data_IF_789500079089
#
_entry.id   IF_789500079089
#
_cell.length_a   1.000
_cell.length_b   1.000
_cell.length_c   1.000
_cell.angle_alpha   90.00
_cell.angle_beta   90.00
_cell.angle_gamma   90.00
#
_symmetry.space_group_name_H-M   'P 1'
#
loop_
_entity.id
_entity.type
_entity.pdbx_description
1 polymer ?
#
# COMPACT_ATOMS: atom_id res chain seq x y z
N UNK A 1 10.70 -26.22 -17.20
CA UNK A 1 11.06 -26.84 -15.85
C UNK A 1 12.59 -26.69 -14.89
N UNK A 2 13.42 -26.78 -16.07
CA UNK A 2 14.73 -26.08 -15.20
C UNK A 2 14.83 -24.38 -14.53
N UNK A 3 14.06 -23.65 -15.72
CA UNK A 3 14.18 -22.25 -15.80
C UNK A 3 13.22 -21.59 -14.25
N UNK A 4 12.39 -22.17 -14.06
CA UNK A 4 11.56 -22.12 -13.04
C UNK A 4 12.65 -22.35 -11.30
N UNK A 5 13.35 -23.28 -11.77
CA UNK A 5 14.89 -23.30 -10.64
C UNK A 5 15.80 -22.96 -10.22
N UNK A 6 15.84 -22.35 -11.59
CA UNK A 6 17.47 -21.57 -11.66
C UNK A 6 17.01 -20.08 -11.47
N UNK A 7 15.73 -19.40 -11.63
CA UNK A 7 15.43 -18.22 -12.04
C UNK A 7 15.28 -17.45 -10.82
N UNK A 8 15.07 -18.12 -9.25
CA UNK A 8 14.52 -17.55 -8.31
C UNK A 8 15.14 -17.39 -7.66
N UNK A 9 16.64 -17.60 -7.68
CA UNK A 9 17.34 -17.16 -6.36
C UNK A 9 18.84 -16.53 -6.78
N UNK A 10 18.82 -16.75 -8.64
CA UNK A 10 19.93 -15.70 -8.69
C UNK A 10 19.28 -14.57 -9.01
N UNK A 11 18.36 -13.79 -9.40
CA UNK A 11 18.17 -12.61 -9.69
C UNK A 11 18.47 -11.52 -8.49
N UNK A 12 17.61 -12.16 -7.32
CA UNK A 12 17.86 -11.13 -5.69
C UNK A 12 19.67 -10.89 -5.70
N UNK A 13 20.10 -11.96 -5.69
CA UNK A 13 21.37 -12.11 -5.26
C UNK A 13 22.57 -11.02 -6.19
N UNK A 14 22.31 -10.96 -7.67
CA UNK A 14 22.95 -10.50 -8.60
C UNK A 14 22.59 -8.76 -8.44
N UNK A 15 21.00 -8.70 -7.95
CA UNK A 15 20.79 -7.13 -7.83
C UNK A 15 21.65 -6.63 -6.68
N UNK A 16 21.47 -7.30 -5.59
CA UNK A 16 22.26 -7.42 -4.19
C UNK A 16 23.40 -6.92 -4.62
N UNK A 17 24.38 -7.49 -4.83
CA UNK A 17 25.44 -7.00 -5.68
C UNK A 17 25.97 -6.55 -6.77
N UNK A 18 24.96 -5.78 -7.29
CA UNK A 18 24.90 -4.70 -8.55
C UNK A 18 24.57 -3.53 -7.55
N UNK A 19 23.97 -3.62 -6.30
CA UNK A 19 23.90 -2.34 -5.12
C UNK A 19 25.24 -1.95 -4.67
N UNK A 20 25.69 -3.07 -3.86
CA UNK A 20 26.89 -3.03 -3.27
C UNK A 20 27.92 -2.40 -4.17
N UNK A 21 28.08 -3.00 -5.34
CA UNK A 21 29.32 -2.45 -5.92
C UNK A 21 28.84 -0.90 -6.28
N UNK A 22 27.46 0.02 -6.44
CA UNK A 22 27.16 0.90 -6.98
C UNK A 22 27.72 1.15 -8.38
N UNK A 23 26.74 0.39 -9.21
CA UNK A 23 26.15 0.00 -10.35
C UNK A 23 25.46 1.49 -10.87
N UNK A 24 23.95 1.18 -9.99
CA UNK A 24 23.15 2.13 -10.22
C UNK A 24 23.49 3.59 -10.38
N UNK A 25 23.93 3.91 -8.95
CA UNK A 25 24.87 5.60 -8.84
C UNK A 25 25.63 5.63 -10.14
N UNK A 26 26.93 5.13 -10.27
CA UNK A 26 27.44 5.22 -11.33
C UNK A 26 26.43 5.66 -12.95
N UNK A 27 26.03 4.71 -13.06
CA UNK A 27 25.27 5.53 -14.12
C UNK A 27 24.11 6.25 -14.30
N UNK A 28 23.98 6.42 -12.99
CA UNK A 28 22.99 7.60 -12.74
C UNK A 28 23.87 9.43 -13.18
N UNK A 29 25.08 9.17 -12.37
CA UNK A 29 26.12 10.17 -12.26
C UNK A 29 26.72 10.56 -13.67
N UNK A 30 26.47 9.20 -14.91
CA UNK A 30 27.02 9.63 -16.01
C UNK A 30 25.65 10.23 -16.65
N UNK A 31 24.36 10.43 -16.36
CA UNK A 31 23.18 11.27 -17.02
C UNK A 31 22.26 9.99 -17.47
N UNK A 32 21.03 11.24 -17.20
CA UNK A 32 19.71 10.49 -17.71
C UNK A 32 19.36 9.46 -18.60
N UNK A 33 20.54 9.47 -19.45
CA UNK A 33 20.73 8.72 -21.48
C UNK A 33 21.61 8.10 -21.44
N UNK A 34 22.81 8.24 -19.94
CA UNK A 34 23.67 7.13 -20.46
C UNK A 34 24.01 5.98 -20.71
N UNK A 35 24.59 5.28 -21.29
CA UNK A 35 24.68 4.02 -22.04
C UNK A 35 26.40 3.83 -21.76
N UNK A 36 26.82 3.00 -20.31
CA UNK A 36 27.98 2.32 -20.32
C UNK A 36 28.16 1.36 -20.79
N UNK A 37 29.39 1.01 -21.29
CA UNK A 37 29.74 -0.27 -20.67
C UNK A 37 30.54 -1.08 -19.61
N UNK A 38 30.56 -2.35 -19.29
CA UNK A 38 30.44 -2.84 -18.06
C UNK A 38 32.27 -2.65 -17.95
N UNK A 39 33.22 -2.22 -18.45
CA UNK A 39 34.43 -1.75 -18.72
C UNK A 39 34.97 0.06 -18.11
N UNK A 40 33.31 0.56 -18.81
CA UNK A 40 33.35 1.77 -18.09
C UNK A 40 32.69 1.92 -16.59
N UNK A 41 31.89 1.27 -16.49
CA UNK A 41 31.72 1.35 -15.13
C UNK A 41 32.71 0.29 -13.43
N UNK A 42 33.12 -0.65 -14.35
CA UNK A 42 34.58 -0.78 -13.53
C UNK A 42 35.30 0.09 -13.39
N UNK A 43 36.08 1.08 -14.47
CA UNK A 43 36.99 1.61 -14.25
C UNK A 43 36.59 2.99 -13.26
N UNK A 44 35.11 3.23 -12.92
CA UNK A 44 35.10 4.14 -11.31
C UNK A 44 34.51 3.22 -10.12
N UNK A 45 35.25 1.96 -10.25
CA UNK A 45 35.13 1.27 -8.77
C UNK A 45 36.03 1.72 -8.03
N UNK A 46 36.35 2.54 -6.33
CA UNK A 46 37.18 2.63 -5.77
C UNK A 46 38.18 1.87 -5.31
N UNK A 47 38.21 0.48 -5.51
CA UNK A 47 39.53 -0.57 -5.52
C UNK A 47 39.15 -1.55 -6.64
N UNK A 48 39.92 -2.25 -7.32
CA UNK A 48 39.32 -2.98 -8.30
C UNK A 48 40.92 -3.53 -8.59
N UNK A 49 41.04 -4.91 -8.43
CA UNK A 49 42.47 -5.93 -8.90
C UNK A 49 42.35 -6.96 -9.54
N UNK A 50 41.06 -7.24 -10.13
CA UNK A 50 40.96 -8.44 -11.06
C UNK A 50 40.61 -7.79 -12.57
N UNK A 51 41.66 -8.65 -13.30
CA UNK A 51 41.73 -7.99 -14.61
C UNK A 51 40.68 -8.61 -15.34
N UNK A 52 39.87 -9.74 -14.95
CA UNK A 52 38.12 -9.81 -15.73
C UNK A 52 37.18 -9.49 -14.77
N UNK A 53 36.78 -8.57 -14.30
CA UNK A 53 36.14 -8.20 -13.39
C UNK A 53 34.76 -6.91 -14.32
N UNK A 54 35.63 -6.65 -15.71
CA UNK A 54 34.40 -6.28 -16.67
C UNK A 54 33.49 -7.41 -17.38
N UNK A 55 34.22 -8.70 -17.56
CA UNK A 55 33.57 -9.83 -17.61
C UNK A 55 32.36 -10.25 -17.11
N UNK A 56 32.72 -10.44 -15.60
CA UNK A 56 31.82 -10.60 -14.53
C UNK A 56 30.63 -9.81 -14.91
N UNK A 57 31.35 -8.47 -14.83
CA UNK A 57 30.03 -7.50 -14.57
C UNK A 57 28.85 -7.09 -15.56
N UNK A 58 29.50 -7.28 -16.94
CA UNK A 58 29.11 -7.61 -18.14
C UNK A 58 27.53 -9.12 -17.89
N UNK A 59 28.21 -10.05 -17.18
CA UNK A 59 27.44 -10.89 -17.23
C UNK A 59 26.12 -10.48 -16.36
N UNK A 60 26.29 -10.21 -15.19
CA UNK A 60 25.46 -9.81 -14.20
C UNK A 60 24.65 -8.76 -14.71
N UNK A 61 25.10 -7.52 -15.31
CA UNK A 61 23.92 -6.34 -16.28
C UNK A 61 23.39 -6.98 -17.28
N UNK A 62 23.47 -8.16 -17.92
CA UNK A 62 23.32 -8.88 -18.83
C UNK A 62 21.85 -9.49 -18.28
N UNK A 63 21.89 -10.11 -16.87
CA UNK A 63 20.72 -10.83 -16.02
C UNK A 63 19.44 -9.51 -15.73
N UNK A 64 20.08 -8.45 -15.29
CA UNK A 64 19.53 -7.35 -14.78
C UNK A 64 18.88 -6.68 -15.70
N UNK A 65 19.70 -6.43 -17.16
CA UNK A 65 18.84 -6.30 -18.47
C UNK A 65 17.56 -6.93 -18.50
N UNK A 66 18.16 -8.07 -18.60
CA UNK A 66 16.81 -8.91 -18.85
C UNK A 66 15.27 -9.49 -18.09
N UNK A 67 16.10 -8.95 -17.39
CA UNK A 67 14.71 -8.38 -16.12
C UNK A 67 13.92 -6.88 -16.29
N UNK A 68 14.36 -6.01 -17.05
CA UNK A 68 14.09 -4.29 -17.68
C UNK A 68 14.55 -3.78 -16.30
N UNK A 69 15.76 -4.11 -15.43
CA UNK A 69 15.90 -3.75 -14.22
C UNK A 69 17.30 -2.46 -14.93
N UNK A 70 18.02 -2.88 -15.59
CA UNK A 70 18.51 -2.16 -16.76
C UNK A 70 17.95 -1.85 -18.23
N UNK A 71 18.55 -1.18 -19.10
CA UNK A 71 18.14 -0.85 -20.38
C UNK A 71 19.82 -1.48 -21.15
N UNK A 72 19.42 -2.10 -21.72
CA UNK A 72 20.84 -2.86 -22.94
C UNK A 72 20.56 -2.89 -24.33
N UNK A 73 21.93 -2.10 -24.80
CA UNK A 73 22.04 -1.89 -26.17
C UNK A 73 23.29 -2.75 -27.00
N UNK A 74 23.39 -2.84 -28.01
CA UNK A 74 24.52 -3.38 -28.36
C UNK A 74 25.33 -2.27 -29.45
N UNK A 75 26.58 -1.59 -28.86
CA UNK A 75 27.59 -0.99 -29.58
C UNK A 75 28.48 -1.70 -30.91
N UNK A 76 28.27 -1.61 -32.11
CA UNK A 76 29.34 -2.21 -33.13
C UNK A 76 30.15 -0.95 -33.25
N UNK A 77 30.29 -0.25 -32.72
CA UNK A 77 31.21 1.06 -33.35
C UNK A 77 32.62 0.52 -33.83
N UNK A 78 33.37 -0.87 -33.12
CA UNK A 78 34.53 -1.41 -33.11
C UNK A 78 34.51 -3.02 -33.92
N UNK A 79 33.22 -2.95 -35.02
CA UNK A 79 33.55 -4.37 -35.75
C UNK A 79 34.84 -5.05 -36.82
N UNK A 80 35.57 -3.86 -36.22
CA UNK A 80 36.95 -4.11 -37.47
C UNK A 80 37.79 -5.14 -36.34
N UNK A 81 37.66 -5.93 -35.27
CA UNK A 81 38.04 -6.19 -33.58
C UNK A 81 36.86 -7.86 -34.07
N UNK A 82 35.60 -7.73 -34.69
CA UNK A 82 34.70 -8.59 -34.48
C UNK A 82 34.28 -8.74 -33.52
N UNK A 83 34.25 -8.09 -32.27
CA UNK A 83 33.96 -7.74 -31.04
C UNK A 83 32.36 -6.78 -30.84
N UNK A 84 31.14 -7.68 -30.59
CA UNK A 84 30.02 -6.50 -30.26
C UNK A 84 30.11 -6.07 -28.24
N UNK A 85 29.87 -4.73 -28.17
CA UNK A 85 30.18 -4.65 -27.01
C UNK A 85 28.60 -3.93 -26.43
N UNK A 86 28.32 -4.63 -24.97
CA UNK A 86 26.83 -4.15 -24.30
C UNK A 86 27.01 -3.30 -23.64
N UNK A 87 26.03 -2.09 -24.13
CA UNK A 87 26.42 -1.03 -23.18
C UNK A 87 24.96 -0.78 -22.53
N UNK A 88 25.19 -0.62 -21.38
CA UNK A 88 23.35 -0.88 -20.03
C UNK A 88 23.39 1.10 -19.51
N UNK A 89 22.31 1.35 -19.56
CA UNK A 89 21.34 1.90 -18.72
C UNK A 89 20.72 1.82 -17.79
N UNK A 90 19.87 2.87 -17.19
CA UNK A 90 18.65 2.81 -16.37
C UNK A 90 17.66 2.56 -16.83
N UNK A 91 16.63 1.26 -16.05
CA UNK A 91 15.36 1.27 -16.57
C UNK A 91 14.68 1.73 -15.39
N UNK A 92 13.42 2.15 -15.81
CA UNK A 92 12.82 2.62 -14.68
C UNK A 92 12.55 2.34 -13.35
N UNK A 93 12.58 1.32 -13.32
CA UNK A 93 12.67 0.61 -11.78
C UNK A 93 13.91 0.72 -11.40
N UNK A 94 14.83 1.04 -11.62
CA UNK A 94 16.35 1.45 -11.12
C UNK A 94 16.11 2.82 -10.27
N UNK A 95 15.03 3.87 -10.34
CA UNK A 95 15.12 5.01 -9.56
C UNK A 95 15.20 4.63 -8.39
N UNK A 96 14.06 3.33 -7.74
CA UNK A 96 13.91 2.68 -6.64
C UNK A 96 15.16 2.41 -5.80
N UNK A 97 16.32 1.96 -6.60
CA UNK A 97 18.34 1.51 -6.01
C UNK A 97 18.74 2.61 -6.14
N UNK A 98 18.80 3.71 -6.67
CA UNK A 98 19.46 4.86 -6.37
C UNK A 98 18.52 5.78 -5.09
N UNK A 99 19.36 6.71 -4.50
CA UNK A 99 18.66 7.84 -3.71
C UNK A 99 17.70 9.21 -4.20
N UNK A 100 16.44 8.89 -4.06
CA UNK A 100 15.56 10.30 -4.55
C UNK A 100 16.24 12.04 -3.56
N UNK A 101 15.34 12.49 -3.75
CA UNK A 101 15.64 13.84 -3.37
C UNK A 101 15.63 13.96 -1.87
N UNK A 102 15.24 13.09 -1.04
CA UNK A 102 14.97 13.18 -0.06
C UNK A 102 15.33 11.85 0.47
N UNK A 103 16.36 11.51 -0.12
CA UNK A 103 17.60 10.11 0.41
C UNK A 103 16.51 8.95 0.69
N UNK A 104 15.46 8.36 0.06
CA UNK A 104 14.54 7.52 0.48
C UNK A 104 15.04 6.29 -1.16
N UNK A 105 15.37 5.06 -0.49
CA UNK A 105 15.37 4.22 -1.65
C UNK A 105 15.44 2.31 -1.39
N UNK A 106 14.97 1.67 -1.73
CA UNK A 106 14.63 0.51 -1.35
C UNK A 106 16.56 -0.52 -1.46
N UNK A 107 17.18 -0.02 -1.62
CA UNK A 107 18.50 -0.43 -1.80
C UNK A 107 18.96 -1.01 -0.33
N UNK A 108 18.70 -0.50 0.80
CA UNK A 108 18.71 -0.83 1.71
C UNK A 108 17.75 -1.80 2.44
N UNK A 109 16.85 -1.70 2.06
CA UNK A 109 15.57 -2.89 2.34
C UNK A 109 16.01 -3.89 1.57
N UNK A 110 16.20 -3.94 0.16
CA UNK A 110 16.67 -5.10 -0.46
C UNK A 110 18.43 -5.97 0.38
N UNK A 111 19.09 -5.19 0.66
CA UNK A 111 20.40 -5.40 1.42
C UNK A 111 19.80 -6.31 2.55
N UNK A 112 18.76 -6.02 3.30
CA UNK A 112 18.20 -6.21 4.51
C UNK A 112 17.66 -7.85 4.21
N UNK A 113 16.59 -7.69 3.79
CA UNK A 113 15.89 -8.99 3.34
C UNK A 113 16.60 -10.40 2.41
N UNK A 114 17.54 -10.26 1.81
CA UNK A 114 18.90 -10.78 1.45
C UNK A 114 20.07 -10.70 1.99
N UNK A 115 20.20 -10.28 3.34
CA UNK A 115 21.30 -10.75 4.50
C UNK A 115 21.04 -12.01 4.93
N UNK A 116 22.23 -12.52 5.43
CA UNK A 116 22.57 -14.00 5.57
C UNK A 116 21.66 -14.20 6.75
N UNK A 117 21.48 -13.42 7.82
CA UNK A 117 20.59 -13.24 9.28
C UNK A 117 18.83 -13.89 8.50
N UNK A 118 18.89 -12.87 7.40
CA UNK A 118 17.41 -13.35 6.59
C UNK A 118 17.31 -14.56 6.05
N UNK A 119 18.07 -14.74 5.36
CA UNK A 119 17.95 -15.67 4.54
C UNK A 119 18.19 -16.80 5.33
N UNK A 120 18.55 -17.45 6.43
CA UNK A 120 18.72 -18.11 7.62
C UNK A 120 17.82 -18.65 7.42
N UNK A 121 16.67 -18.07 7.48
CA UNK A 121 15.19 -18.51 7.86
C UNK A 121 14.79 -19.70 7.36
N UNK A 122 14.28 -19.30 6.14
CA UNK A 122 14.08 -20.02 5.07
C UNK A 122 14.64 -21.25 4.91
N UNK A 123 15.26 -21.86 5.60
CA UNK A 123 16.08 -23.13 5.73
C UNK A 123 15.06 -24.04 6.58
N UNK A 124 14.51 -23.23 7.69
CA UNK A 124 13.73 -23.75 8.52
C UNK A 124 12.47 -23.71 8.43
N UNK A 125 11.65 -23.54 7.17
CA UNK A 125 10.43 -23.12 6.70
C UNK A 125 9.73 -24.32 6.89
N UNK A 126 10.36 -25.31 6.61
CA UNK A 126 10.05 -26.87 6.41
C UNK A 126 9.56 -27.67 7.86
N UNK A 127 10.45 -27.05 8.86
CA UNK A 127 10.33 -27.75 10.18
C UNK A 127 9.08 -26.90 10.98
N UNK A 128 9.85 -25.52 10.68
CA UNK A 128 8.37 -24.99 10.87
C UNK A 128 6.98 -25.39 10.74
N UNK A 129 6.79 -25.93 9.18
CA UNK A 129 5.32 -26.65 8.97
C UNK A 129 5.39 -28.03 9.25
N UNK A 130 6.02 -29.00 9.81
CA UNK A 130 6.21 -29.90 10.24
C UNK A 130 5.99 -30.14 12.41
N UNK A 131 6.89 -29.03 13.00
CA UNK A 131 6.44 -28.90 14.10
C UNK A 131 6.05 -27.78 14.45
N UNK A 132 5.85 -27.23 13.93
CA UNK A 132 5.17 -25.82 14.43
C UNK A 132 6.66 -24.92 14.65
N UNK A 133 6.27 -23.67 15.20
CA UNK A 133 7.54 -22.03 15.79
C UNK A 133 7.67 -21.86 14.37
N UNK A 134 8.94 -20.28 15.07
CA UNK A 134 8.26 -19.34 13.87
C UNK A 134 10.11 -19.85 13.22
N UNK A 135 10.11 -20.04 11.90
CA UNK A 135 11.09 -19.71 11.19
C UNK A 135 12.40 -19.23 11.40
N UNK A 136 12.50 -17.73 11.95
CA UNK A 136 13.53 -17.03 12.70
C UNK A 136 14.16 -17.37 13.66
N UNK A 137 13.19 -17.97 14.66
CA UNK A 137 13.14 -18.49 16.05
C UNK A 137 14.43 -20.04 15.96
N UNK A 138 13.65 -21.02 14.86
CA UNK A 138 14.37 -21.63 14.90
C UNK A 138 15.71 -21.75 13.99
N UNK A 139 16.04 -21.00 13.32
CA UNK A 139 17.55 -20.63 13.02
C UNK A 139 18.17 -20.38 13.75
N UNK A 140 17.67 -19.03 14.65
CA UNK A 140 18.64 -18.15 15.55
C UNK A 140 18.51 -18.86 16.98
N UNK A 141 17.96 -18.83 17.64
CA UNK A 141 17.34 -19.92 18.68
C UNK A 141 16.73 -18.62 19.88
N UNK A 142 16.46 -17.54 19.15
CA UNK A 142 15.81 -16.62 20.37
C UNK A 142 14.98 -15.80 18.87
N UNK A 143 14.13 -14.86 19.33
CA UNK A 143 13.09 -14.19 18.84
C UNK A 143 13.54 -12.91 17.69
N UNK A 144 13.29 -11.88 16.90
CA UNK A 144 13.62 -11.40 16.28
C UNK A 144 14.16 -10.04 16.59
N UNK A 145 12.97 -9.40 17.90
CA UNK A 145 13.53 -8.23 18.87
C UNK A 145 14.92 -8.77 19.68
N UNK A 146 15.49 -9.55 20.12
CA UNK A 146 16.41 -10.35 20.58
C UNK A 146 17.45 -10.17 19.88
N UNK A 147 17.35 -10.85 18.87
CA UNK A 147 18.30 -10.68 17.88
C UNK A 147 18.74 -9.21 17.20
N UNK A 148 17.84 -8.16 17.36
CA UNK A 148 18.64 -6.73 16.80
C UNK A 148 19.25 -6.00 18.00
N UNK A 149 19.32 -7.13 19.12
CA UNK A 149 19.88 -6.15 20.07
C UNK A 149 21.49 -7.03 20.80
N UNK A 150 21.25 -7.79 20.08
CA UNK A 150 22.28 -9.17 20.06
C UNK A 150 23.51 -8.54 19.20
N UNK A 151 22.92 -8.46 17.94
CA UNK A 151 24.16 -8.03 16.73
C UNK A 151 23.49 -6.40 16.26
N UNK A 152 24.64 -5.63 16.78
CA UNK A 152 24.59 -4.28 16.19
C UNK A 152 24.33 -4.09 14.94
N UNK A 153 25.09 -5.00 13.98
CA UNK A 153 25.42 -4.76 12.88
C UNK A 153 24.41 -5.01 11.80
N UNK A 154 23.76 -5.68 12.33
CA UNK A 154 22.13 -6.74 11.56
C UNK A 154 21.23 -5.29 12.05
N UNK A 155 21.09 -4.63 13.33
CA UNK A 155 20.41 -3.81 13.69
C UNK A 155 20.72 -2.66 13.18
N UNK A 156 21.85 -1.79 13.00
CA UNK A 156 22.37 -1.08 11.83
C UNK A 156 21.32 -1.05 10.67
N UNK A 157 21.78 -2.04 10.23
CA UNK A 157 20.75 -2.47 8.25
C UNK A 157 19.73 -2.39 8.71
N UNK A 158 18.58 -2.84 9.46
CA UNK A 158 17.30 -3.11 9.80
C UNK A 158 16.87 -1.50 9.79
N UNK A 159 17.63 -1.17 10.53
CA UNK A 159 17.47 0.79 10.87
C UNK A 159 16.90 1.43 9.68
N UNK A 160 18.53 1.18 9.16
CA UNK A 160 18.57 1.93 7.75
C UNK A 160 17.77 1.46 6.84
N UNK A 161 17.47 -0.06 6.68
CA UNK A 161 16.02 -0.03 5.87
C UNK A 161 14.77 0.16 6.11
N UNK A 162 14.48 0.25 7.21
CA UNK A 162 13.36 1.07 7.92
C UNK A 162 13.31 2.61 6.90
N UNK A 163 14.54 3.37 7.54
CA UNK A 163 14.55 4.53 7.38
C UNK A 163 14.16 5.19 5.97
N UNK A 164 15.00 3.95 4.72
CA UNK A 164 15.23 4.28 3.53
C UNK A 164 13.98 4.74 2.95
N UNK A 165 13.22 2.98 3.60
CA UNK A 165 12.04 2.57 2.99
C UNK A 165 10.91 3.22 3.34
N UNK A 166 10.67 3.95 4.56
CA UNK A 166 10.04 4.83 4.86
C UNK A 166 9.85 6.04 4.10
N UNK A 167 11.28 6.91 4.04
CA UNK A 167 11.08 7.89 2.97
C UNK A 167 10.25 7.48 1.46
N UNK A 168 10.79 6.65 1.13
CA UNK A 168 10.03 6.50 -0.48
C UNK A 168 8.75 6.45 -0.74
N UNK A 169 8.32 5.52 0.43
CA UNK A 169 6.98 5.02 0.91
C UNK A 169 5.75 5.76 1.21
N UNK A 170 6.61 7.12 2.36
CA UNK A 170 6.04 7.85 2.86
C UNK A 170 5.80 8.92 2.10
N UNK A 171 6.46 9.39 1.14
CA UNK A 171 6.65 10.40 -0.18
C UNK A 171 5.31 10.58 -1.12
N UNK A 172 5.06 8.90 -1.41
CA UNK A 172 3.85 8.39 -2.48
C UNK A 172 2.73 8.61 -1.53
N UNK A 173 2.85 8.13 0.10
CA UNK A 173 1.50 8.81 0.45
C UNK A 173 0.48 9.74 1.16
N UNK A 174 2.16 10.42 1.25
CA UNK A 174 1.56 12.07 1.08
C UNK A 174 1.07 12.41 0.04
N UNK A 175 1.13 12.12 -1.14
CA UNK A 175 0.68 12.57 -2.61
C UNK A 175 -0.34 12.33 -3.23
N UNK A 176 -1.42 10.81 -2.21
CA UNK A 176 -2.38 10.42 -3.08
C UNK A 176 -3.25 10.27 -1.69
N UNK A 177 -3.19 10.66 -0.45
CA UNK A 177 -3.88 10.60 0.71
C UNK A 177 -4.09 11.80 1.55
N UNK A 178 -5.08 12.75 1.10
CA UNK A 178 -5.63 14.32 1.85
C UNK A 178 -5.81 13.92 2.70
N UNK A 179 -6.14 12.89 3.62
CA UNK A 179 -7.02 12.42 5.07
C UNK A 179 -6.12 13.15 6.51
N UNK A 180 -5.36 13.79 6.11
CA UNK A 180 -4.19 14.77 7.15
C UNK A 180 -4.40 15.65 7.08
N UNK A 181 -5.52 16.49 5.92
CA UNK A 181 -5.90 17.70 5.80
C UNK A 181 -6.79 18.27 7.35
N UNK A 182 -6.98 19.04 7.83
CA UNK A 182 -7.67 19.77 8.68
C UNK A 182 -7.44 19.18 10.41
N UNK A 183 -6.96 18.53 10.57
CA UNK A 183 -5.98 17.36 11.31
C UNK A 183 -5.50 18.47 12.41
N UNK A 184 -5.74 18.80 13.61
CA UNK A 184 -4.93 19.62 14.40
C UNK A 184 -3.83 18.80 15.09
N UNK A 185 -4.11 17.74 15.80
CA UNK A 185 -3.18 16.70 16.92
C UNK A 185 -3.23 15.66 16.20
N UNK A 186 -2.24 15.60 15.56
CA UNK A 186 -1.75 13.84 15.70
C UNK A 186 -1.17 12.87 16.25
N UNK A 187 -1.77 11.71 16.60
CA UNK A 187 -0.70 10.38 17.47
C UNK A 187 -0.63 9.89 16.33
N UNK A 188 0.90 9.48 16.49
CA UNK A 188 1.32 8.52 15.85
C UNK A 188 2.14 7.43 17.02
N UNK A 189 1.48 6.20 16.43
CA UNK A 189 1.40 4.73 17.47
C UNK A 189 2.47 4.11 17.09
N UNK A 190 3.19 3.68 17.72
CA UNK A 190 4.27 2.88 17.36
C UNK A 190 5.39 3.86 16.39
N UNK A 191 5.40 4.99 16.33
CA UNK A 191 5.96 5.96 15.66
C UNK A 191 7.85 5.97 15.29
N UNK A 192 8.00 5.17 16.40
CA UNK A 192 9.60 4.58 16.22
C UNK A 192 10.28 5.85 16.51
N UNK A 193 10.91 6.09 15.61
CA UNK A 193 12.04 7.59 15.87
C UNK A 193 11.20 9.02 15.78
N UNK A 194 9.95 8.85 14.95
CA UNK A 194 9.05 9.68 14.46
C UNK A 194 9.62 10.08 13.07
N UNK A 195 10.46 9.73 12.58
CA UNK A 195 10.83 10.39 11.24
C UNK A 195 9.90 10.61 10.36
N UNK A 196 8.92 9.49 10.30
CA UNK A 196 7.18 9.81 9.41
C UNK A 196 6.38 10.57 10.28
N UNK A 197 5.85 10.50 11.35
CA UNK A 197 5.50 11.96 11.90
C UNK A 197 6.14 13.20 11.43
N UNK A 198 7.16 13.35 11.20
CA UNK A 198 7.83 14.49 10.78
C UNK A 198 7.89 14.77 9.18
N UNK A 199 8.18 13.70 8.45
CA UNK A 199 7.23 14.00 7.13
C UNK A 199 6.01 14.89 6.94
N UNK A 200 5.04 14.03 7.85
CA UNK A 200 3.72 13.95 7.70
C UNK A 200 3.59 15.76 8.19
N UNK A 201 3.98 16.42 9.39
CA UNK A 201 3.88 18.11 9.35
C UNK A 201 4.84 18.49 8.84
N UNK A 202 5.84 18.33 8.35
CA UNK A 202 6.36 18.82 7.25
C UNK A 202 5.58 19.26 5.93
N UNK A 203 4.56 18.40 5.58
CA UNK A 203 3.81 18.66 4.61
C UNK A 203 2.16 19.84 5.04
N UNK A 204 2.54 19.51 6.79
CA UNK A 204 1.21 19.81 7.22
C UNK A 204 1.35 20.49 8.34
N UNK A 205 1.68 21.63 8.44
CA UNK A 205 2.88 21.96 9.87
C UNK A 205 1.50 22.66 10.49
N UNK A 206 0.57 22.95 10.27
CA UNK A 206 -0.79 23.44 11.88
C UNK A 206 -0.80 21.86 12.09
N UNK A 207 -0.57 20.91 12.23
CA UNK A 207 -0.35 19.70 12.34
C UNK A 207 0.53 19.52 13.98
N UNK A 208 -0.08 19.54 15.20
CA UNK A 208 0.97 19.42 16.20
C UNK A 208 0.81 18.06 16.38
N UNK A 209 1.99 17.48 16.29
CA UNK A 209 2.26 15.66 16.32
C UNK A 209 2.80 15.16 17.59
N UNK A 210 2.06 14.30 17.90
CA UNK A 210 3.22 13.52 19.16
C UNK A 210 3.27 11.98 18.90
N UNK A 211 4.58 11.62 18.95
CA UNK A 211 5.19 10.61 18.44
C UNK A 211 5.24 9.39 19.59
N UNK A 212 4.62 8.54 19.59
CA UNK A 212 4.60 7.59 20.84
C UNK A 212 4.74 6.09 20.84
N UNK A 213 5.76 5.47 21.58
CA UNK A 213 5.94 4.53 21.36
C UNK A 213 6.54 4.24 22.76
N UNK A 214 7.33 3.40 23.03
CA UNK A 214 8.18 2.74 24.03
C UNK A 214 9.11 3.33 24.38
N UNK A 215 9.30 3.41 26.11
CA UNK A 215 10.57 4.27 26.49
C UNK A 215 11.55 4.48 25.95
N UNK A 216 12.33 3.05 25.74
CA UNK A 216 13.37 2.34 24.84
C UNK A 216 13.77 2.95 23.55
N UNK A 217 12.51 3.29 22.53
CA UNK A 217 12.71 3.96 22.12
C UNK A 217 12.41 5.26 21.42
N UNK A 218 11.63 5.58 22.49
CA UNK A 218 11.59 7.65 22.31
C UNK A 218 13.29 8.06 23.11
N UNK A 219 13.83 7.69 23.81
CA UNK A 219 14.78 8.11 24.77
C UNK A 219 16.23 7.91 23.65
N UNK A 220 15.65 6.99 22.39
CA UNK A 220 16.88 7.42 21.34
C UNK A 220 16.68 8.03 20.17
N UNK A 221 15.09 8.57 20.37
CA UNK A 221 14.72 9.28 18.83
C UNK A 221 15.67 10.87 19.03
N UNK A 222 15.80 11.23 17.71
CA UNK A 222 15.82 12.82 17.72
C UNK A 222 15.00 13.36 17.74
N UNK A 223 15.05 14.67 18.02
CA UNK A 223 13.72 15.89 18.38
C UNK A 223 14.00 16.39 17.07
N UNK A 224 12.34 16.55 16.96
CA UNK A 224 11.87 17.51 15.38
C UNK A 224 10.74 18.08 15.74
N UNK A 225 10.82 19.60 15.20
CA UNK A 225 10.22 21.09 15.45
C UNK A 225 8.72 20.54 15.40
N UNK A 226 7.65 20.62 16.57
CA UNK A 226 6.39 20.79 16.29
C UNK A 226 6.15 18.97 16.38
N UNK A 227 7.18 18.54 17.21
CA UNK A 227 6.68 16.64 17.75
C UNK A 227 6.93 16.74 18.95
N UNK A 228 5.73 16.24 19.75
CA UNK A 228 6.24 15.93 20.99
C UNK A 228 6.35 14.57 21.21
N UNK A 229 7.59 13.74 22.01
CA UNK A 229 7.74 12.40 21.96
C UNK A 229 7.35 12.15 23.17
N UNK A 230 5.93 11.21 23.31
CA UNK A 230 6.03 10.60 24.32
C UNK A 230 6.15 8.86 24.88
N UNK A 231 6.69 8.51 25.76
CA UNK A 231 7.01 6.39 26.20
C UNK A 231 5.53 6.69 26.66
N UNK A 232 5.20 4.82 25.92
CA UNK A 232 4.50 4.58 26.92
C UNK A 232 4.11 3.25 26.07
N UNK A 233 3.24 2.72 26.62
CA UNK A 233 2.10 1.22 26.21
C UNK A 233 0.63 1.16 25.35
N UNK A 234 0.83 1.25 23.96
CA UNK A 234 -0.24 1.38 23.93
C UNK A 234 -1.30 0.43 24.14
N UNK A 235 -0.99 -0.72 24.11
CA UNK A 235 -2.01 -2.07 25.17
C UNK A 235 -2.02 -1.66 26.35
N UNK A 236 -1.91 -0.37 27.14
CA UNK A 236 -2.15 0.34 28.28
C UNK A 236 -3.10 1.27 28.15
N UNK A 237 -1.76 2.66 27.46
CA UNK A 237 -2.92 3.69 27.30
C UNK A 237 -2.03 3.88 26.32
N UNK A 238 -3.16 5.22 25.38
CA UNK A 238 -2.80 6.63 24.34
C UNK A 238 -2.93 7.80 24.55
N UNK A 239 -2.26 8.73 24.34
CA UNK A 239 -2.45 10.07 24.66
C UNK A 239 -3.41 10.49 24.50
N UNK A 240 -4.76 11.01 25.02
CA UNK A 240 -5.72 11.58 24.64
C UNK A 240 -5.64 13.08 24.06
N UNK A 241 -6.61 13.05 23.41
CA UNK A 241 -7.09 14.53 22.63
C UNK A 241 -6.64 14.73 21.17
N UNK A 242 -5.84 13.78 20.61
CA UNK A 242 -5.14 13.38 19.17
C UNK A 242 -7.09 13.63 18.17
N UNK A 243 -7.27 14.61 17.17
CA UNK A 243 -8.05 14.54 16.36
C UNK A 243 -8.04 13.26 15.15
N UNK A 244 -6.93 12.87 15.11
CA UNK A 244 -6.63 11.66 14.55
C UNK A 244 -5.51 11.18 14.90
N UNK A 245 -5.23 9.25 14.67
CA UNK A 245 -4.33 8.66 15.24
C UNK A 245 -4.03 7.72 14.52
N UNK A 246 -2.73 7.33 13.81
CA UNK A 246 -1.70 7.10 12.93
C UNK A 246 -1.08 5.98 13.21
N UNK A 247 -0.88 4.98 12.84
CA UNK A 247 -0.60 3.46 12.96
C UNK A 247 -0.08 3.30 11.73
N UNK A 248 1.44 2.99 11.02
CA UNK A 248 1.83 2.38 10.44
C UNK A 248 2.44 0.95 10.56
N UNK A 249 2.26 -0.06 9.78
CA UNK A 249 2.95 -1.09 10.45
C UNK A 249 2.46 -2.05 11.66
N UNK A 250 1.77 -1.48 12.24
CA UNK A 250 1.38 -2.12 13.77
C UNK A 250 0.72 -3.11 13.91
N UNK A 251 -0.36 -3.12 12.77
CA UNK A 251 -1.79 -4.18 13.11
C UNK A 251 -1.29 -4.87 12.39
N UNK A 252 -0.27 -5.26 11.51
CA UNK A 252 0.18 -6.98 11.11
C UNK A 252 0.81 -8.14 12.05
N UNK A 253 1.54 -6.83 13.26
CA UNK A 253 2.37 -7.55 14.20
C UNK A 253 1.81 -8.27 15.03
N UNK A 254 0.24 -8.11 15.28
CA UNK A 254 -0.44 -8.56 16.23
C UNK A 254 -1.84 -9.76 15.79
N UNK A 255 -2.28 -10.32 16.51
CA UNK A 255 -3.48 -11.04 16.77
C UNK A 255 -4.79 -10.80 16.70
N UNK A 256 -5.70 -10.62 16.51
CA UNK A 256 -7.13 -10.20 16.56
C UNK A 256 -7.30 -9.77 18.12
N UNK A 257 -7.30 -10.32 19.21
CA UNK A 257 -7.59 -9.81 20.55
C UNK A 257 -6.39 -8.79 20.73
N UNK A 258 -5.19 -8.74 20.72
CA UNK A 258 -4.44 -7.68 20.65
C UNK A 258 -4.50 -6.41 19.76
N UNK A 259 -5.17 -6.64 18.52
CA UNK A 259 -5.20 -5.10 17.71
C UNK A 259 -6.46 -4.49 18.13
N UNK A 260 -7.48 -5.65 18.61
CA UNK A 260 -8.87 -5.17 18.91
C UNK A 260 -8.52 -4.22 20.21
N UNK A 261 -7.91 -5.21 21.25
CA UNK A 261 -7.46 -3.79 22.64
C UNK A 261 -6.58 -2.63 22.19
N UNK A 262 -5.69 -2.66 21.44
CA UNK A 262 -4.93 -1.56 20.66
C UNK A 262 -6.07 -0.11 20.12
N UNK A 263 -7.25 -1.12 19.11
CA UNK A 263 -8.14 0.04 18.83
C UNK A 263 -9.05 0.42 19.46
N UNK A 264 -9.56 -0.15 20.75
CA UNK A 264 -10.28 0.48 21.77
C UNK A 264 -9.56 1.22 22.54
N UNK A 265 -8.45 1.18 22.94
CA UNK A 265 -7.13 2.28 23.51
C UNK A 265 -7.33 3.60 22.66
N UNK A 266 -6.88 3.08 21.15
CA UNK A 266 -7.09 4.82 19.99
C UNK A 266 -8.36 5.15 20.10
N UNK A 267 -9.58 4.56 20.25
CA UNK A 267 -10.98 5.32 20.53
C UNK A 267 -11.49 5.92 21.51
N UNK A 268 -10.95 5.64 22.87
CA UNK A 268 -11.18 6.36 24.20
C UNK A 268 -9.90 7.28 23.82
N UNK A 269 -9.26 7.41 23.43
CA UNK A 269 -8.16 8.83 23.27
C UNK A 269 -8.32 9.83 22.08
N UNK A 270 -9.18 9.28 21.06
CA UNK A 270 -9.61 10.15 19.93
C UNK A 270 -10.55 11.26 20.54
N UNK A 271 -10.82 12.24 20.02
CA UNK A 271 -12.02 13.70 20.25
C UNK A 271 -13.10 13.16 19.76
N UNK A 272 -14.12 13.55 19.70
CA UNK A 272 -15.10 13.73 19.16
C UNK A 272 -14.85 13.95 17.94
N UNK A 273 -15.57 13.26 16.53
CA UNK A 273 -15.36 13.18 15.28
C UNK A 273 -13.82 12.40 14.90
N UNK A 274 -13.09 12.22 15.94
CA UNK A 274 -11.40 11.75 15.64
C UNK A 274 -11.48 10.78 14.49
N UNK A 275 -10.17 10.14 14.00
CA UNK A 275 -9.94 9.05 13.36
C UNK A 275 -9.00 8.37 13.31
N UNK A 276 -8.78 7.46 13.42
CA UNK A 276 -7.71 6.11 13.03
C UNK A 276 -7.32 6.21 11.65
N UNK A 277 -6.24 6.07 11.01
CA UNK A 277 -5.75 5.84 10.01
C UNK A 277 -4.78 5.11 10.00
N UNK A 278 -5.14 3.53 9.72
CA UNK A 278 -3.83 2.57 9.48
C UNK A 278 -3.11 2.49 8.33
N UNK A 279 -2.18 2.04 8.08
CA UNK A 279 -1.69 1.38 6.81
C UNK A 279 -0.74 0.37 7.03
N UNK A 280 -1.63 -0.42 6.21
CA UNK A 280 -0.67 -1.58 6.48
C UNK A 280 -0.60 -2.59 5.55
N UNK A 281 -0.57 -4.18 5.16
CA UNK A 281 -1.26 -5.00 4.04
C UNK A 281 -2.35 -5.33 4.30
N UNK A 282 -3.15 -5.27 3.04
CA UNK A 282 -4.32 -6.19 3.30
C UNK A 282 -4.01 -7.41 2.17
N UNK A 283 -3.94 -8.76 2.29
CA UNK A 283 -3.70 -9.79 1.71
C UNK A 283 -5.32 -10.35 0.52
N UNK A 284 -4.70 -10.53 -0.74
CA UNK A 284 -6.27 -10.58 -1.43
C UNK A 284 -6.49 -11.98 -0.79
N UNK A 285 -8.09 -12.11 -0.95
CA UNK A 285 -8.69 -13.54 -0.14
C UNK A 285 -8.24 -14.83 -1.63
N UNK A 286 -7.72 -14.80 -2.72
CA UNK A 286 -6.89 -15.50 -3.15
C UNK A 286 -6.08 -15.32 -3.84
N UNK A 287 -5.15 -15.68 -4.32
CA UNK A 287 -3.95 -16.09 -4.99
C UNK A 287 -4.34 -15.48 -6.33
N UNK A 288 -3.42 -14.15 -6.70
CA UNK A 288 -3.81 -13.75 -7.93
C UNK A 288 -2.10 -13.92 -8.34
N UNK A 289 -2.28 -14.12 -9.79
CA UNK A 289 -0.71 -14.27 -10.47
C UNK A 289 0.11 -12.75 -10.84
N UNK A 290 -0.58 -11.97 -11.07
CA UNK A 290 -0.13 -10.50 -10.66
C UNK A 290 0.83 -9.82 -9.68
N UNK A 291 2.18 -8.94 -10.30
CA UNK A 291 3.10 -8.83 -9.76
C UNK A 291 2.53 -8.08 -8.16
N UNK A 292 1.43 -7.35 -7.70
CA UNK A 292 1.40 -6.82 -6.73
C UNK A 292 0.97 -8.22 -5.64
N UNK A 293 -0.08 -9.02 -6.24
CA UNK A 293 -0.44 -10.08 -5.37
C UNK A 293 0.52 -11.18 -4.91
N UNK A 294 1.94 -11.05 -5.68
CA UNK A 294 3.03 -12.24 -5.73
C UNK A 294 3.61 -11.28 -4.16
N UNK A 295 4.12 -9.71 -4.65
CA UNK A 295 4.94 -8.84 -3.67
C UNK A 295 3.94 -9.03 -2.52
N UNK A 296 2.76 -8.74 -2.40
CA UNK A 296 2.10 -9.25 -0.79
C UNK A 296 2.26 -10.60 -0.08
N UNK A 297 2.29 -11.38 -0.99
CA UNK A 297 1.75 -12.62 -0.42
C UNK A 297 3.67 -13.23 0.16
N UNK A 298 4.44 -12.58 -1.09
CA UNK A 298 5.96 -12.72 -0.34
C UNK A 298 6.39 -11.80 0.75
N UNK A 299 5.28 -10.70 0.87
CA UNK A 299 6.02 -9.75 2.23
C UNK A 299 5.36 -10.68 3.73
N UNK A 300 3.93 -10.92 2.90
CA UNK A 300 3.42 -11.70 4.01
C UNK A 300 3.87 -12.77 4.83
N UNK A 301 4.64 -13.91 4.02
CA UNK A 301 5.14 -14.59 4.23
C UNK A 301 6.85 -14.86 5.13
N UNK A 302 7.48 -13.19 4.58
CA UNK A 302 8.55 -12.88 5.19
C UNK A 302 8.27 -12.58 6.57
N UNK A 303 6.71 -11.81 7.03
CA UNK A 303 6.65 -11.12 7.98
C UNK A 303 6.38 -11.98 9.35
N UNK A 304 5.84 -13.03 8.87
CA UNK A 304 5.09 -14.48 9.57
C UNK A 304 5.98 -15.21 9.94
N UNK A 305 7.29 -15.28 9.07
CA UNK A 305 7.83 -16.18 9.47
C UNK A 305 8.97 -15.27 10.34
N UNK A 306 9.16 -14.21 10.82
CA UNK A 306 9.33 -13.80 12.45
C UNK A 306 8.58 -13.30 13.48
N UNK A 307 7.47 -12.94 13.08
CA UNK A 307 6.12 -12.47 14.36
C UNK A 307 5.67 -13.55 14.52
N UNK A 308 5.89 -14.01 15.93
CA UNK A 308 4.62 -15.49 16.68
C UNK A 308 3.43 -15.10 16.44
N UNK A 309 2.90 -13.54 16.67
CA UNK A 309 1.84 -13.31 16.39
C UNK A 309 1.38 -12.16 15.65
N UNK A 310 2.09 -12.52 14.56
CA UNK A 310 1.88 -11.64 13.08
C UNK A 310 1.04 -12.69 12.48
N UNK A 311 -0.59 -11.70 12.04
CA UNK A 311 -1.19 -12.05 11.27
C UNK A 311 -1.90 -10.97 10.01
N UNK A 312 -1.75 -11.10 8.93
CA UNK A 312 -2.19 -10.23 7.95
C UNK A 312 -3.38 -10.91 7.40
N UNK A 313 -4.25 -9.84 6.76
CA UNK A 313 -5.88 -9.82 7.14
C UNK A 313 -6.13 -9.37 5.42
N UNK A 314 -7.66 -10.09 4.97
CA UNK A 314 -8.29 -9.47 3.96
C UNK A 314 -9.06 -8.83 4.54
N UNK A 315 -9.47 -8.88 3.29
CA UNK A 315 -10.42 -7.32 3.42
C UNK A 315 -11.98 -7.93 3.95
N UNK A 316 -12.28 -9.00 4.16
CA UNK A 316 -12.95 -9.87 4.55
C UNK A 316 -13.22 -9.70 6.21
N UNK A 317 -11.44 -10.18 6.12
CA UNK A 317 -11.29 -10.34 7.88
C UNK A 317 -11.54 -8.86 8.46
N UNK A 318 -11.34 -8.17 8.11
CA UNK A 318 -11.69 -6.47 8.38
C UNK A 318 -12.82 -5.84 8.26
N UNK A 319 -13.87 -6.68 8.09
CA UNK A 319 -15.24 -6.33 7.69
C UNK A 319 -16.37 -6.62 9.15
N UNK A 320 -16.03 -7.80 9.60
CA UNK A 320 -16.41 -8.24 10.99
C UNK A 320 -16.07 -7.30 12.31
N UNK A 321 -15.14 -6.60 11.98
CA UNK A 321 -14.60 -5.57 13.42
C UNK A 321 -15.66 -4.17 13.09
N UNK A 322 -16.54 -3.86 11.82
CA UNK A 322 -17.61 -2.92 12.09
C UNK A 322 -18.05 -3.48 13.20
N UNK A 323 -19.09 -4.65 13.10
CA UNK A 323 -19.81 -4.97 14.34
C UNK A 323 -19.40 -5.04 15.82
N UNK A 324 -17.93 -5.53 15.69
CA UNK A 324 -16.89 -5.67 17.44
C UNK A 324 -16.89 -4.23 17.81
N UNK A 325 -16.68 -3.17 17.00
CA UNK A 325 -16.37 -1.62 17.20
C UNK A 325 -17.46 -1.12 16.91
N UNK A 326 -18.90 -1.37 17.62
CA UNK A 326 -20.28 -0.78 17.32
C UNK A 326 -20.17 0.82 17.17
N UNK A 327 -19.00 1.28 17.80
CA UNK A 327 -18.76 2.77 17.73
C UNK A 327 -17.56 3.03 16.89
N UNK A 328 -17.48 2.88 15.95
CA UNK A 328 -16.28 2.93 14.66
C UNK A 328 -17.26 3.20 13.33
N UNK A 329 -17.27 4.17 12.46
CA UNK A 329 -17.37 3.40 11.33
C UNK A 329 -15.94 3.37 10.40
N UNK A 330 -16.29 2.08 9.84
CA UNK A 330 -15.19 1.60 9.26
C UNK A 330 -15.22 2.12 7.27
N UNK A 331 -14.24 3.26 7.18
CA UNK A 331 -14.09 2.99 5.89
C UNK A 331 -12.79 2.35 5.55
N UNK A 332 -12.49 1.42 4.49
CA UNK A 332 -11.73 0.65 3.98
C UNK A 332 -11.13 1.87 2.46
N UNK A 333 -10.09 2.74 2.39
CA UNK A 333 -9.31 3.08 1.64
C UNK A 333 -8.33 2.35 1.01
N UNK A 334 -8.51 1.34 -0.02
CA UNK A 334 -7.47 0.75 -0.81
C UNK A 334 -7.22 1.81 -1.75
N UNK A 335 -6.32 2.29 -1.77
CA UNK A 335 -5.50 3.48 -2.83
C UNK A 335 -4.63 2.21 -3.91
N UNK A 336 -5.29 2.69 -4.90
CA UNK A 336 -4.94 1.95 -6.18
C UNK A 336 -5.00 2.96 -7.13
N UNK A 337 -5.48 3.87 -7.12
CA UNK A 337 -5.57 4.92 -8.11
C UNK A 337 -4.84 6.27 -8.10
N UNK A 338 -3.45 6.32 -9.13
CA UNK A 338 -2.70 7.37 -9.15
C UNK A 338 -1.67 6.63 -10.08
N UNK A 339 -1.14 5.88 -11.02
CA UNK A 339 0.12 5.97 -11.42
C UNK A 339 0.02 5.56 -12.63
N UNK A 340 -1.08 6.12 -13.37
CA UNK A 340 -1.46 5.83 -14.63
C UNK A 340 -1.92 7.13 -15.25
N UNK A 341 -1.08 8.36 -15.23
CA UNK A 341 -1.05 9.59 -16.70
C UNK A 341 -0.20 10.41 -16.58
N UNK A 342 1.42 9.92 -17.14
CA UNK A 342 1.96 10.57 -17.61
C UNK A 342 3.31 9.83 -18.25
N UNK A 343 2.58 9.07 -19.35
CA UNK A 343 3.38 8.83 -20.68
C UNK A 343 3.66 7.48 -20.38
N UNK A 344 3.70 6.93 -21.81
CA UNK A 344 3.56 5.63 -22.09
C UNK A 344 4.09 4.48 -21.36
N UNK A 345 3.74 3.11 -21.30
CA UNK A 345 4.25 1.96 -21.02
C UNK A 345 5.28 1.90 -20.20
N UNK A 346 5.04 1.98 -18.64
CA UNK A 346 5.41 0.55 -17.85
C UNK A 346 4.93 0.69 -16.49
N UNK A 347 4.28 -0.21 -16.12
CA UNK A 347 3.46 -0.73 -15.29
C UNK A 347 4.47 -0.42 -13.91
N UNK A 348 4.95 0.99 -12.93
CA UNK A 348 4.95 0.57 -12.03
C UNK A 348 4.12 1.02 -10.83
N UNK A 349 4.09 0.24 -9.52
CA UNK A 349 2.54 0.27 -8.64
C UNK A 349 3.64 -0.38 -7.58
N UNK A 350 3.43 0.30 -6.46
CA UNK A 350 3.93 0.39 -5.23
C UNK A 350 2.41 0.78 -4.76
N UNK A 351 1.70 0.05 -4.23
CA UNK A 351 1.00 0.65 -2.76
C UNK A 351 0.58 -0.28 -1.93
N UNK A 352 0.55 -0.44 -0.45
CA UNK A 352 -0.56 -0.94 0.54
C UNK A 352 -1.76 -0.21 0.67
N UNK A 353 -2.62 -1.29 1.13
CA UNK A 353 -3.96 -1.30 1.62
C UNK A 353 -4.12 0.07 3.30
N UNK A 354 -5.23 0.86 2.95
CA UNK A 354 -5.85 1.44 3.92
C UNK A 354 -6.80 0.91 5.01
N UNK A 355 -6.67 1.14 5.94
CA UNK A 355 -8.02 1.10 7.04
C UNK A 355 -8.32 2.88 8.30
N UNK A 356 -9.05 3.46 7.59
CA UNK A 356 -10.10 4.72 7.78
C UNK A 356 -10.41 4.14 9.24
N UNK A 357 -10.91 4.18 9.91
CA UNK A 357 -11.77 3.82 11.52
C UNK A 357 -12.09 5.73 11.96
N UNK A 358 -13.77 5.56 11.63
CA UNK A 358 -14.15 7.05 12.36
C UNK A 358 -14.27 7.20 13.85
N UNK A 359 -14.40 7.81 14.81
CA UNK A 359 -15.34 8.09 16.26
C UNK A 359 -16.63 9.08 16.11
N UNK A 360 -17.65 8.46 15.92
CA UNK A 360 -18.96 9.32 15.47
C UNK A 360 -19.81 9.69 16.96
N UNK A 361 -20.32 10.57 17.24
CA UNK A 361 -21.03 11.03 18.28
C UNK A 361 -21.86 9.98 18.06
N UNK A 362 -22.64 9.60 19.68
CA UNK A 362 -23.77 8.72 19.96
C UNK A 362 -24.86 8.78 19.05
N UNK A 363 -25.40 10.73 18.81
CA UNK A 363 -26.72 10.75 18.15
C UNK A 363 -26.49 10.37 16.62
N UNK A 364 -25.26 10.66 16.06
CA UNK A 364 -25.35 10.09 14.54
C UNK A 364 -24.96 8.94 14.41
N UNK A 365 -24.14 8.39 15.38
CA UNK A 365 -24.52 6.56 15.59
C UNK A 365 -25.71 6.19 15.70
N UNK A 366 -26.67 6.49 16.44
CA UNK A 366 -27.94 6.17 16.22
C UNK A 366 -28.45 6.58 15.09
N UNK A 367 -28.72 7.60 14.48
CA UNK A 367 -28.88 7.78 12.98
C UNK A 367 -28.87 6.45 11.85
N UNK A 368 -27.58 6.17 11.87
CA UNK A 368 -26.76 5.12 11.15
C UNK A 368 -27.11 4.11 11.15
N UNK A 369 -27.85 3.06 12.60
CA UNK A 369 -28.12 2.49 13.09
C UNK A 369 -29.78 2.14 12.83
N UNK A 370 -30.48 3.32 13.40
CA UNK A 370 -31.68 3.11 12.72
C UNK A 370 -32.00 3.32 11.43
N UNK A 371 -31.12 3.68 10.52
CA UNK A 371 -31.20 3.43 8.91
C UNK A 371 -30.77 2.12 8.23
N UNK A 372 -30.02 1.51 9.58
CA UNK A 372 -29.17 0.36 9.18
C UNK A 372 -30.38 -1.09 10.08
N UNK A 373 -31.32 -1.14 10.53
CA UNK A 373 -32.04 -1.82 10.93
C UNK A 373 -33.23 -2.47 9.61
N UNK A 374 -33.41 -3.87 9.11
CA UNK A 374 -35.07 -3.86 8.96
C UNK A 374 -35.73 -3.42 9.71
N UNK A 375 -36.78 -2.52 9.05
CA UNK A 375 -38.13 -2.01 9.59
C UNK A 375 -38.52 -3.57 10.07
N UNK A 376 -39.42 -3.93 11.22
CA UNK A 376 -39.96 -5.32 11.42
C UNK A 376 -41.02 -5.10 10.34
N UNK A 377 -41.43 -6.59 10.24
CA UNK A 377 -42.63 -7.22 9.19
C UNK A 377 -43.45 -7.15 10.22
N UNK A 378 -44.49 -5.95 9.84
CA UNK A 378 -46.05 -6.00 10.43
C UNK A 378 -46.03 -7.43 9.81
N UNK A 379 -46.54 -8.57 10.14
CA UNK A 379 -47.41 -9.41 10.08
C UNK A 379 -49.14 -8.42 9.83
N UNK A 380 -49.29 -8.71 8.99
CA UNK A 380 -50.65 -8.18 7.86
C UNK A 380 -51.02 -9.75 7.82
N UNK A 381 -51.89 -10.42 8.81
CA UNK A 381 -53.30 -11.20 8.10
C UNK A 381 -53.43 -10.81 6.71
N UNK A 382 -53.39 -11.88 5.80
CA UNK A 382 -54.04 -11.98 4.79
C UNK A 382 -55.00 -12.38 4.96
N UNK A 383 -56.21 -11.82 4.18
CA UNK A 383 -57.15 -11.68 3.99
C UNK A 383 -57.13 -12.01 2.35
N UNK A 384 -57.77 -13.09 2.26
CA UNK A 384 -57.95 -14.01 0.84
C UNK A 384 -58.46 -12.92 -0.55
N UNK A 385 -58.80 -11.69 -0.15
CA UNK A 385 -59.63 -11.26 -1.05
C UNK A 385 -58.94 -9.74 -1.80
N UNK A 386 -58.08 -9.61 -2.07
CA UNK A 386 -57.42 -8.67 -2.81
C UNK A 386 -56.14 -9.24 -3.82
N UNK A 387 -57.00 -8.70 -5.14
CA UNK A 387 -56.18 -9.20 -6.27
C UNK A 387 -54.55 -8.09 -6.35
N UNK A 388 -53.70 -9.24 -7.20
CA UNK A 388 -52.35 -8.84 -7.51
C UNK A 388 -52.34 -7.05 -7.67
N UNK A 389 -51.37 -6.34 -6.61
CA UNK A 389 -51.02 -5.16 -7.39
C UNK A 389 -49.60 -5.01 -6.65
N UNK A 390 -48.36 -5.21 -7.37
CA UNK A 390 -47.09 -4.94 -7.56
C UNK A 390 -47.01 -3.50 -6.84
N UNK A 391 -46.44 -3.47 -5.34
CA UNK A 391 -45.66 -1.82 -5.49
C UNK A 391 -45.06 -1.59 -6.16
N UNK A 392 -44.71 -0.33 -6.79
CA UNK A 392 -44.05 -0.37 -8.01
C UNK A 392 -42.69 0.31 -7.74
N UNK A 393 -41.51 -0.19 -8.43
CA UNK A 393 -39.88 0.18 -8.30
C UNK A 393 -39.70 0.83 -8.45
N UNK A 394 -39.98 2.42 -8.68
CA UNK A 394 -39.93 4.02 -9.21
C UNK A 394 -39.58 4.50 -7.65
N UNK A 395 -40.12 4.18 -6.40
CA UNK A 395 -40.10 4.67 -4.98
C UNK A 395 -38.40 4.44 -4.39
N UNK A 396 -38.00 3.52 -4.50
CA UNK A 396 -36.92 2.89 -3.74
C UNK A 396 -35.54 3.43 -4.54
N UNK A 397 -35.73 3.53 -5.96
CA UNK A 397 -34.54 4.47 -6.70
C UNK A 397 -34.27 6.32 -6.67
N UNK A 398 -35.96 6.23 -6.19
CA UNK A 398 -36.05 8.00 -6.25
C UNK A 398 -35.53 8.30 -4.87
N UNK A 399 -34.58 7.69 -3.65
CA UNK A 399 -34.72 7.66 -2.56
C UNK A 399 -32.94 7.57 -2.45
N UNK A 400 -32.30 7.25 -3.93
CA UNK A 400 -31.00 6.43 -3.41
C UNK A 400 -30.38 7.97 -4.79
N UNK A 401 -31.06 8.39 -5.79
CA UNK A 401 -30.69 9.61 -6.23
C UNK A 401 -30.71 10.80 -5.67
N UNK A 402 -31.14 11.44 -4.56
CA UNK A 402 -31.87 12.20 -3.49
C UNK A 402 -30.44 12.45 -2.81
N UNK A 403 -29.78 11.04 -2.38
CA UNK A 403 -28.47 11.41 -1.92
C UNK A 403 -27.15 11.61 -2.28
N UNK A 404 -27.53 11.43 -3.62
CA UNK A 404 -25.79 11.31 -4.59
C UNK A 404 -26.24 13.08 -5.07
N UNK A 405 -27.31 13.48 -5.17
CA UNK A 405 -27.39 15.16 -5.87
C UNK A 405 -26.83 16.38 -4.77
N UNK A 406 -26.57 15.93 -3.27
CA UNK A 406 -25.99 16.70 -2.52
C UNK A 406 -24.35 16.89 -2.27
N UNK A 407 -23.76 16.40 -3.63
CA UNK A 407 -22.24 16.27 -3.47
C UNK A 407 -21.87 17.09 -4.61
N UNK A 408 -22.50 17.83 -5.21
CA UNK A 408 -22.01 18.33 -6.24
C UNK A 408 -21.80 19.58 -6.04
N UNK A 409 -21.34 20.72 -6.50
CA UNK A 409 -21.57 22.05 -6.40
C UNK A 409 -22.42 22.40 -7.80
N UNK A 410 -23.75 23.09 -7.94
CA UNK A 410 -24.12 23.51 -8.86
C UNK A 410 -23.64 24.84 -9.47
N UNK A 411 -22.06 24.43 -10.63
CA UNK A 411 -22.02 25.39 -11.56
C UNK A 411 -21.42 24.64 -12.62
N UNK A 412 -21.49 25.15 -13.72
CA UNK A 412 -21.16 25.28 -15.20
C UNK A 412 -20.03 25.27 -15.52
N UNK A 413 -18.78 24.87 -14.88
CA UNK A 413 -17.27 24.33 -14.81
C UNK A 413 -17.24 23.00 -14.80
N UNK A 414 -17.98 22.19 -14.90
CA UNK A 414 -16.99 21.02 -14.75
C UNK A 414 -16.75 20.16 -16.28
N UNK A 415 -15.33 19.86 -16.39
CA UNK A 415 -14.80 19.67 -17.52
C UNK A 415 -15.03 18.05 -18.24
N UNK A 416 -15.49 17.94 -19.86
CA UNK A 416 -16.21 17.51 -20.22
C UNK A 416 -16.20 15.60 -20.04
N UNK A 417 -14.90 15.42 -19.55
CA UNK A 417 -14.16 14.10 -18.91
C UNK A 417 -14.95 14.02 -17.45
N UNK A 418 -15.76 14.73 -16.82
CA UNK A 418 -15.71 14.41 -15.17
C UNK A 418 -17.34 14.08 -15.53
N UNK A 419 -18.29 14.26 -16.58
CA UNK A 419 -19.43 13.71 -17.24
C UNK A 419 -19.17 12.27 -17.93
N UNK A 420 -18.65 12.54 -18.52
CA UNK A 420 -18.26 10.84 -19.41
C UNK A 420 -18.15 10.35 -18.38
N UNK A 421 -17.19 10.06 -17.33
CA UNK A 421 -16.90 8.92 -16.13
C UNK A 421 -17.76 9.41 -15.13
N UNK A 422 -19.10 10.05 -14.86
CA UNK A 422 -20.04 9.68 -14.45
C UNK A 422 -21.11 9.34 -14.83
N UNK A 423 -20.93 9.42 -16.56
CA UNK A 423 -22.24 8.84 -17.05
C UNK A 423 -21.95 7.10 -17.51
N UNK A 424 -20.41 6.84 -17.43
CA UNK A 424 -19.88 5.48 -16.95
C UNK A 424 -20.36 4.66 -15.74
N UNK A 425 -20.30 5.50 -14.57
CA UNK A 425 -20.38 5.07 -13.65
C UNK A 425 -21.82 4.63 -13.30
N UNK A 426 -22.69 5.58 -13.59
CA UNK A 426 -24.22 5.42 -13.44
C UNK A 426 -24.74 3.90 -14.95
N UNK A 427 -24.22 4.15 -15.64
CA UNK A 427 -24.26 3.12 -17.03
C UNK A 427 -23.80 2.00 -16.10
N UNK A 428 -23.16 1.56 -15.29
CA UNK A 428 -22.28 0.49 -14.90
C UNK A 428 -23.18 -0.14 -13.93
N UNK A 429 -23.29 0.53 -12.89
CA UNK A 429 -24.65 0.08 -12.23
C UNK A 429 -26.09 -0.09 -12.69
N UNK A 430 -26.42 0.27 -13.24
CA UNK A 430 -27.72 0.39 -14.28
C UNK A 430 -27.39 -1.06 -15.13
N UNK A 431 -26.41 -1.65 -15.44
CA UNK A 431 -25.79 -2.84 -15.93
C UNK A 431 -25.92 -4.02 -15.05
N UNK A 432 -25.30 -3.48 -13.77
CA UNK A 432 -25.20 -4.25 -12.47
C UNK A 432 -26.99 -4.05 -11.67
N UNK A 433 -27.72 -3.52 -12.02
CA UNK A 433 -29.37 -3.58 -11.70
C UNK A 433 -29.87 -4.74 -13.04
N UNK A 434 -29.61 -4.18 -14.17
CA UNK A 434 -30.16 -5.12 -15.61
C UNK A 434 -29.80 -6.58 -15.63
N UNK A 435 -28.73 -6.95 -14.70
CA UNK A 435 -28.74 -8.48 -14.40
C UNK A 435 -29.88 -9.06 -13.37
N UNK A 436 -30.64 -8.41 -12.84
CA UNK A 436 -32.06 -8.91 -12.07
C UNK A 436 -33.19 -8.76 -12.37
N UNK A 437 -33.42 -8.72 -14.00
CA UNK A 437 -34.39 -9.21 -14.40
C UNK A 437 -35.29 -8.31 -15.14
N UNK A 438 -35.33 -6.94 -15.10
CA UNK A 438 -36.60 -6.11 -15.26
C UNK A 438 -36.23 -5.83 -16.83
N UNK A 439 -37.58 -4.94 -17.40
CA UNK A 439 -37.63 -4.79 -18.42
C UNK A 439 -37.04 -3.73 -19.48
N UNK A 440 -36.06 -3.79 -19.92
CA UNK A 440 -34.57 -3.15 -20.06
C UNK A 440 -34.71 -1.97 -21.18
N UNK A 441 -36.05 -2.11 -21.67
CA UNK A 441 -35.98 -0.97 -22.77
C UNK A 441 -36.33 0.35 -22.14
N UNK A 442 -37.69 0.36 -20.91
CA UNK A 442 -38.20 1.17 -19.87
C UNK A 442 -37.40 1.95 -19.01
N UNK A 443 -36.61 1.14 -18.53
CA UNK A 443 -35.38 2.25 -17.71
C UNK A 443 -34.32 3.09 -18.35
N UNK A 444 -34.04 2.45 -19.75
CA UNK A 444 -33.09 3.17 -20.43
C UNK A 444 -33.96 4.34 -21.08
N UNK A 445 -34.93 4.30 -21.29
CA UNK A 445 -35.80 5.30 -22.25
C UNK A 445 -36.34 6.75 -20.90
N UNK A 446 -36.54 6.11 -19.43
CA UNK A 446 -36.91 6.65 -18.56
C UNK A 446 -35.41 7.48 -17.96
N UNK A 447 -34.09 6.64 -18.31
CA UNK A 447 -33.05 7.56 -17.90
C UNK A 447 -32.33 8.88 -18.81
N UNK A 448 -32.65 8.37 -20.13
CA UNK A 448 -32.57 9.19 -21.50
C UNK A 448 -33.49 10.75 -21.49
N UNK A 449 -34.85 10.19 -20.56
CA UNK A 449 -36.40 11.33 -20.39
C UNK A 449 -35.48 12.31 -19.51
N UNK A 450 -34.91 11.93 -18.50
CA UNK A 450 -34.83 12.55 -17.27
C UNK A 450 -33.09 13.48 -17.39
N UNK A 451 -32.34 12.80 -17.69
CA UNK A 451 -30.93 13.94 -18.25
C UNK A 451 -30.83 14.28 -19.28
N UNK A 452 -31.19 15.12 -19.64
CA UNK A 452 -30.52 16.12 -21.06
C UNK A 452 -29.19 16.04 -21.47
N UNK A 453 -28.41 15.83 -20.46
CA UNK A 453 -26.80 15.72 -20.63
C UNK A 453 -26.19 14.66 -21.69
N UNK A 454 -27.45 13.78 -21.73
CA UNK A 454 -27.21 12.15 -22.01
C UNK A 454 -27.72 12.21 -23.35
N UNK A 455 -28.22 13.07 -24.16
CA UNK A 455 -28.98 13.65 -24.99
C UNK A 455 -27.93 13.69 -26.18
N UNK A 456 -26.18 13.40 -26.32
CA UNK A 456 -25.39 14.15 -27.10
C UNK A 456 -24.52 12.29 -27.79
N UNK A 457 -24.98 11.77 -26.29
CA UNK A 457 -24.30 10.13 -27.09
C UNK A 457 -25.14 9.63 -28.05
N UNK A 458 -24.48 9.45 -29.20
CA UNK A 458 -25.22 8.32 -30.52
C UNK A 458 -24.99 7.07 -29.72
N UNK A 459 -26.23 6.39 -29.36
CA UNK A 459 -25.99 4.63 -29.05
C UNK A 459 -26.36 3.92 -30.23
N UNK A 460 -25.70 2.69 -30.66
CA UNK A 460 -26.11 1.98 -31.30
C UNK A 460 -26.96 0.79 -30.22
N UNK A 461 -28.47 1.14 -30.41
CA UNK A 461 -29.20 0.16 -29.60
C UNK A 461 -29.53 -1.38 -29.58
N UNK A 462 -28.55 -1.95 -30.74
CA UNK A 462 -28.45 -3.48 -30.97
C UNK A 462 -27.41 -4.02 -30.35
N UNK A 463 -26.67 -3.28 -29.76
CA UNK A 463 -25.53 -3.58 -29.05
C UNK A 463 -25.34 -4.05 -27.59
N UNK A 464 -26.50 -2.69 -27.22
CA UNK A 464 -26.53 -3.53 -25.64
C UNK A 464 -27.87 -4.25 -25.73
#
# INVERSE_FOLDING_TARGET
MSDFAGNASVLPLVLKAAIELGVFEIIEKAGPDALLSASDIVAQFPTQNNPEAHILLDRNLCLLASHSILTCSVSTKNIQDGHSQRLYGLAPVAKYFTKNQDGGSLSPFLAMIHDKVMMDMWYHLKDAVLEGGIPFEKAHGINSAEYLKKDASFCELFSSSMKSFNVTFMETILDIYDGFEGVKCLVDVGGGNGSILNMIITKYPAIKGINYDLASVVESSPSYPGIEHVAGDGFVTIPKGGDAIFMKWITHNWDDEHLLKLLKNCYEALSDNGKVIVVDMVVPETPETNVKAKSMLQNYLFITSMSPQGKERTEKNLKPWERKLDFLIFELLVLFKLMINSHRTQISSECSSWILLRKLDLAAQQVLVQKRRPKPLQVFSVDDSIPDQQVPWPKQFFEITKYTNKILPTQNNCLPTLRTTYARFVIDRVKTLVDVGGDNVSVLNMIISNYPTVKGINYDLAQL
#
